data_IF_325070506595
#
_entry.id   IF_325070506595
#
_cell.length_a   1.000
_cell.length_b   1.000
_cell.length_c   1.000
_cell.angle_alpha   90.00
_cell.angle_beta   90.00
_cell.angle_gamma   90.00
#
_symmetry.space_group_name_H-M   'P 1'
#
loop_
_entity.id
_entity.type
_entity.pdbx_description
1 polymer ?
#
# COMPACT_ATOMS: atom_id res chain seq x y z
N UNK A 1 21.43 -59.75 36.93
CA UNK A 1 21.51 -57.90 37.08
C UNK A 1 21.18 -57.55 35.67
N UNK A 2 19.86 -56.57 35.54
CA UNK A 2 19.43 -55.68 34.81
C UNK A 2 19.77 -54.68 34.45
N UNK A 3 21.11 -54.32 33.11
CA UNK A 3 21.70 -53.15 32.54
C UNK A 3 20.30 -51.93 32.17
N UNK A 4 20.61 -50.88 33.04
CA UNK A 4 19.30 -49.92 32.60
C UNK A 4 20.04 -48.46 31.53
N UNK A 5 20.27 -49.13 30.20
CA UNK A 5 19.98 -47.93 29.52
C UNK A 5 19.66 -46.76 29.13
N UNK A 6 20.34 -45.29 30.06
CA UNK A 6 19.50 -43.96 29.67
C UNK A 6 19.82 -43.62 28.37
N UNK A 7 18.61 -43.69 27.84
CA UNK A 7 18.98 -42.52 26.40
C UNK A 7 18.80 -41.28 26.80
N UNK A 8 19.78 -41.27 26.44
CA UNK A 8 20.31 -39.21 26.03
C UNK A 8 19.56 -38.46 25.18
N UNK A 9 18.08 -37.86 25.44
CA UNK A 9 17.75 -37.12 24.73
C UNK A 9 18.26 -36.04 24.20
N UNK A 10 18.95 -35.43 23.02
CA UNK A 10 19.55 -34.84 22.87
C UNK A 10 18.40 -33.62 21.97
N UNK A 11 17.88 -32.67 23.12
CA UNK A 11 16.91 -31.31 22.32
C UNK A 11 17.67 -30.75 21.30
N UNK A 12 17.57 -30.84 19.96
CA UNK A 12 18.42 -29.86 19.25
C UNK A 12 17.46 -28.34 19.17
N UNK A 13 18.22 -27.39 20.37
CA UNK A 13 17.98 -26.30 20.15
C UNK A 13 18.25 -25.83 18.82
N UNK A 14 16.78 -25.32 18.34
CA UNK A 14 17.14 -24.85 17.04
C UNK A 14 17.99 -23.03 17.23
N UNK A 15 18.87 -22.71 16.24
CA UNK A 15 19.55 -21.90 16.79
C UNK A 15 18.69 -20.70 15.60
N UNK A 16 18.53 -19.89 16.72
CA UNK A 16 17.65 -18.59 16.50
C UNK A 16 18.31 -17.64 16.37
N UNK A 17 18.36 -17.30 15.04
CA UNK A 17 19.49 -15.98 14.50
C UNK A 17 18.97 -14.81 15.45
N UNK A 18 19.13 -14.11 16.39
CA UNK A 18 19.02 -13.03 17.09
C UNK A 18 19.75 -12.23 16.49
N UNK A 19 18.80 -10.98 16.03
CA UNK A 19 19.12 -9.81 15.33
C UNK A 19 18.90 -8.44 16.29
N UNK A 20 19.84 -7.67 16.51
CA UNK A 20 19.57 -6.63 17.11
C UNK A 20 19.05 -5.49 16.67
N UNK A 21 18.34 -4.68 17.64
CA UNK A 21 17.56 -3.37 16.75
C UNK A 21 18.30 -2.26 17.36
N UNK A 22 18.17 -1.36 15.95
CA UNK A 22 19.46 -0.73 15.96
C UNK A 22 19.04 1.10 16.54
N UNK A 23 17.05 1.00 16.35
CA UNK A 23 16.55 2.30 16.70
C UNK A 23 16.17 2.45 18.25
N UNK A 24 15.75 3.95 19.08
CA UNK A 24 16.13 3.78 20.52
C UNK A 24 14.64 3.38 20.64
N UNK A 25 13.52 3.29 19.93
CA UNK A 25 12.29 2.65 20.25
C UNK A 25 11.81 2.71 18.85
N UNK A 26 11.56 0.80 18.74
CA UNK A 26 11.03 0.40 17.50
C UNK A 26 9.00 -0.23 17.45
N UNK A 27 8.68 0.53 16.83
CA UNK A 27 7.08 -0.43 16.81
C UNK A 27 7.17 -1.42 16.37
N UNK A 28 6.71 -2.54 16.30
CA UNK A 28 6.39 -3.71 16.07
C UNK A 28 5.05 -4.01 16.09
N UNK A 29 4.45 -3.86 14.06
CA UNK A 29 2.91 -3.73 14.22
C UNK A 29 2.20 -4.90 13.42
N UNK A 30 0.61 -4.26 13.53
CA UNK A 30 0.01 -5.93 12.99
C UNK A 30 0.92 -6.14 11.45
N UNK A 31 0.79 -5.46 10.86
CA UNK A 31 1.24 -5.74 9.55
C UNK A 31 2.81 -5.03 8.98
N UNK A 32 2.94 -5.38 8.01
CA UNK A 32 4.35 -4.63 7.00
C UNK A 32 3.86 -3.37 6.60
N UNK A 33 4.14 -2.43 7.28
CA UNK A 33 3.55 -0.95 7.20
C UNK A 33 3.75 -0.04 8.17
N UNK A 34 3.66 0.95 8.01
CA UNK A 34 3.97 2.11 8.90
C UNK A 34 2.63 2.74 9.45
N UNK A 35 1.52 2.67 8.84
CA UNK A 35 0.17 2.66 9.12
C UNK A 35 -0.59 1.42 9.88
N UNK A 36 -0.31 0.17 10.36
CA UNK A 36 -0.44 -0.98 10.91
C UNK A 36 -0.88 -0.95 12.58
N UNK A 37 -1.53 -1.18 12.88
CA UNK A 37 -1.80 -0.66 14.56
C UNK A 37 -0.16 -1.42 14.95
N UNK A 38 0.21 -0.66 16.38
CA UNK A 38 1.35 -1.15 17.39
C UNK A 38 0.82 -2.41 18.28
N UNK A 39 1.32 -3.51 17.90
CA UNK A 39 1.54 -4.59 18.76
C UNK A 39 2.10 -4.37 19.85
N UNK A 40 3.19 -3.70 19.91
CA UNK A 40 4.43 -3.75 20.89
C UNK A 40 5.72 -3.17 20.35
N UNK A 41 6.72 -2.59 21.18
CA UNK A 41 7.40 -1.79 20.72
C UNK A 41 9.36 -2.64 21.64
N UNK A 42 9.90 -2.89 20.65
CA UNK A 42 11.08 -3.15 21.04
C UNK A 42 12.18 -2.14 21.33
N UNK A 43 13.55 -1.99 22.39
CA UNK A 43 14.42 -0.80 23.02
C UNK A 43 15.18 -1.42 21.71
N UNK A 44 16.68 -0.11 21.84
CA UNK A 44 17.56 -0.45 20.93
C UNK A 44 18.67 -1.58 21.51
N UNK A 45 19.23 -2.34 20.95
CA UNK A 45 20.20 -3.40 20.97
C UNK A 45 19.09 -4.65 21.65
N UNK A 46 17.53 -4.55 21.81
CA UNK A 46 17.00 -5.70 22.03
C UNK A 46 17.33 -6.84 20.69
N UNK A 47 17.48 -7.39 21.18
CA UNK A 47 17.92 -8.90 19.81
C UNK A 47 16.19 -9.14 19.73
N UNK A 48 15.52 -9.72 18.45
CA UNK A 48 14.60 -10.09 17.84
C UNK A 48 14.96 -11.22 16.94
N UNK A 49 14.08 -12.03 16.66
CA UNK A 49 14.25 -13.63 16.08
C UNK A 49 12.94 -12.83 15.08
N UNK A 50 13.79 -12.96 13.53
CA UNK A 50 12.99 -13.00 12.30
C UNK A 50 12.67 -14.04 11.93
N UNK A 51 11.49 -14.29 12.01
CA UNK A 51 10.53 -15.73 11.29
C UNK A 51 10.52 -15.62 9.55
N UNK A 52 10.16 -14.66 8.95
CA UNK A 52 10.29 -14.58 7.61
C UNK A 52 10.18 -13.11 7.81
N UNK A 53 10.46 -12.60 6.17
CA UNK A 53 10.40 -11.36 5.66
C UNK A 53 9.40 -11.27 4.57
N UNK A 54 9.30 -10.25 4.35
CA UNK A 54 8.34 -9.53 2.94
C UNK A 54 8.23 -7.70 3.03
N UNK A 55 7.51 -7.47 2.15
CA UNK A 55 7.58 -6.05 1.15
C UNK A 55 6.41 -5.52 2.06
N UNK A 56 6.97 -4.05 2.32
CA UNK A 56 6.08 -3.30 3.02
C UNK A 56 6.30 -1.95 2.40
N UNK A 57 5.40 -1.23 3.66
CA UNK A 57 5.86 0.39 3.58
C UNK A 57 7.07 0.94 3.63
N UNK A 58 7.76 1.60 2.64
CA UNK A 58 9.34 1.94 2.50
C UNK A 58 9.21 2.97 3.93
N UNK A 59 10.64 2.76 4.25
CA UNK A 59 10.86 3.13 5.80
C UNK A 59 12.54 3.68 5.53
N UNK A 60 12.82 5.08 5.04
CA UNK A 60 13.82 5.36 5.07
C UNK A 60 14.85 4.77 3.55
N UNK A 61 14.18 4.54 2.52
CA UNK A 61 14.06 3.43 1.50
C UNK A 61 14.57 2.23 1.44
N UNK A 62 14.04 1.87 2.78
CA UNK A 62 14.03 0.44 2.83
C UNK A 62 12.58 -0.35 2.70
N UNK A 63 12.57 -1.24 1.80
CA UNK A 63 10.85 -1.83 2.04
C UNK A 63 10.65 -3.16 2.30
N UNK A 64 11.76 -3.76 3.07
CA UNK A 64 11.63 -5.29 3.45
C UNK A 64 11.07 -5.06 5.11
N UNK A 65 10.49 -5.66 5.66
CA UNK A 65 9.96 -5.89 7.04
C UNK A 65 9.75 -7.38 7.31
N UNK A 66 10.37 -6.98 8.57
CA UNK A 66 10.75 -8.39 9.37
C UNK A 66 9.45 -8.89 10.39
N UNK A 67 8.92 -9.68 10.13
CA UNK A 67 8.14 -10.78 10.93
C UNK A 67 8.92 -11.45 12.03
N UNK A 68 8.74 -10.99 13.39
CA UNK A 68 9.33 -11.22 14.48
C UNK A 68 8.49 -12.37 14.76
N UNK A 69 9.04 -13.44 15.72
CA UNK A 69 8.62 -14.43 16.29
C UNK A 69 7.42 -13.85 18.07
N UNK A 70 7.67 -12.83 17.85
CA UNK A 70 6.15 -12.21 18.54
C UNK A 70 5.14 -11.60 17.82
N UNK A 71 5.14 -12.55 16.81
CA UNK A 71 4.23 -12.12 15.55
C UNK A 71 3.52 -10.87 15.33
N UNK A 72 4.54 -9.87 15.10
CA UNK A 72 4.31 -8.56 14.57
C UNK A 72 5.41 -7.84 13.47
N UNK A 73 5.35 -7.44 12.81
CA UNK A 73 6.16 -6.32 11.62
C UNK A 73 7.28 -5.29 12.21
N UNK A 74 8.28 -5.64 12.03
CA UNK A 74 9.30 -4.34 12.25
C UNK A 74 10.06 -4.39 10.60
N UNK A 75 10.23 -2.76 10.41
CA UNK A 75 11.04 -2.70 9.11
C UNK A 75 12.51 -2.70 9.40
N UNK A 76 12.99 -3.67 8.50
CA UNK A 76 14.67 -4.31 8.62
C UNK A 76 15.43 -2.92 8.43
N UNK A 77 15.01 -1.65 8.35
CA UNK A 77 16.09 -0.74 8.46
C UNK A 77 15.73 -0.28 9.80
N UNK A 78 15.76 -1.14 11.00
CA UNK A 78 16.05 -0.75 12.33
C UNK A 78 16.25 -2.27 12.76
N UNK A 79 16.70 -3.04 11.93
CA UNK A 79 17.16 -4.19 12.38
C UNK A 79 18.58 -4.63 11.95
N UNK A 80 19.35 -5.07 12.68
CA UNK A 80 20.68 -4.91 12.10
C UNK A 80 21.13 -6.77 11.60
N UNK A 81 20.69 -6.82 10.48
CA UNK A 81 20.07 -7.88 9.56
C UNK A 81 21.68 -8.35 8.74
N UNK A 82 22.55 -6.88 8.83
CA UNK A 82 23.97 -7.02 8.09
C UNK A 82 23.76 -7.48 6.16
N UNK A 83 22.71 -7.35 5.74
CA UNK A 83 21.97 -6.85 4.57
C UNK A 83 21.26 -6.01 4.33
N UNK A 84 21.37 -5.88 2.92
CA UNK A 84 20.52 -4.91 2.68
C UNK A 84 19.07 -5.31 1.46
N UNK A 85 19.45 -7.11 1.41
CA UNK A 85 18.28 -7.72 0.86
C UNK A 85 17.86 -8.60 2.28
N UNK A 86 16.92 -9.77 1.70
CA UNK A 86 16.70 -11.07 2.49
C UNK A 86 17.34 -11.77 3.28
N UNK A 87 17.47 -12.35 4.40
CA UNK A 87 18.55 -12.58 5.20
C UNK A 87 17.42 -13.98 5.40
N UNK A 88 16.39 -14.32 5.58
CA UNK A 88 15.84 -15.34 5.41
C UNK A 88 14.35 -15.22 4.76
N UNK A 89 14.13 -16.98 4.95
CA UNK A 89 12.59 -17.03 4.22
C UNK A 89 12.15 -15.83 3.56
N UNK A 90 11.07 -15.76 2.25
CA UNK A 90 10.08 -14.63 2.59
C UNK A 90 8.93 -15.37 2.85
N UNK A 91 8.09 -14.37 4.09
CA UNK A 91 7.43 -14.92 4.52
C UNK A 91 5.72 -15.32 3.44
N UNK A 92 5.65 -16.30 3.87
CA UNK A 92 4.68 -17.82 2.86
C UNK A 92 3.50 -16.10 2.26
N UNK A 93 3.04 -16.22 1.30
CA UNK A 93 2.01 -15.13 0.70
C UNK A 93 0.61 -15.30 2.19
N UNK A 94 0.81 -14.59 3.20
CA UNK A 94 -0.49 -14.82 4.08
C UNK A 94 -0.88 -13.49 4.72
N UNK A 95 -1.86 -12.78 3.74
CA UNK A 95 -2.48 -12.02 3.94
C UNK A 95 -2.37 -11.39 5.85
N UNK A 96 -1.78 -10.04 5.36
CA UNK A 96 -1.88 -9.04 6.17
C UNK A 96 -3.09 -8.98 6.82
N UNK A 97 -3.19 -9.38 8.56
CA UNK A 97 -4.67 -9.45 9.14
C UNK A 97 -4.76 -7.95 9.89
N UNK A 98 -5.48 -7.41 8.40
CA UNK A 98 -6.80 -6.39 8.68
C UNK A 98 -7.69 -7.98 8.57
N UNK A 99 -7.94 -8.44 9.73
CA UNK A 99 -9.45 -9.00 9.58
C UNK A 99 -10.65 -8.08 9.40
N UNK A 100 -10.75 -6.99 8.84
CA UNK A 100 -12.48 -6.29 8.36
C UNK A 100 -12.64 -7.28 7.17
N UNK A 101 -14.11 -7.84 7.57
CA UNK A 101 -14.76 -8.47 6.65
C UNK A 101 -15.54 -7.40 5.62
N UNK A 102 -14.17 -6.41 4.98
CA UNK A 102 -14.90 -5.10 4.06
C UNK A 102 -14.70 -5.85 2.97
N UNK A 103 -15.83 -5.14 2.14
CA UNK A 103 -15.58 -5.99 0.68
C UNK A 103 -14.99 -5.55 -0.37
N UNK A 104 -13.75 -4.79 -0.24
CA UNK A 104 -12.36 -4.41 -0.84
C UNK A 104 -11.33 -3.70 -0.11
N UNK A 105 -10.57 -3.91 -0.42
CA UNK A 105 -9.25 -3.10 -0.47
C UNK A 105 -9.42 -1.52 0.20
N UNK A 106 -8.94 -0.94 1.31
CA UNK A 106 -9.30 0.15 1.50
C UNK A 106 -8.14 0.75 0.71
N UNK A 107 -7.05 -0.12 1.08
CA UNK A 107 -5.69 0.78 0.52
C UNK A 107 -5.10 -0.37 -1.07
N UNK A 108 -4.10 0.89 -1.77
CA UNK A 108 -3.94 0.32 -2.98
C UNK A 108 -2.35 -0.36 -2.66
N UNK A 109 -1.42 -1.45 -3.77
CA UNK A 109 -0.37 -2.14 -3.72
C UNK A 109 0.51 -0.59 -3.90
N UNK A 110 2.04 -0.93 -3.78
CA UNK A 110 3.00 0.16 -4.30
C UNK A 110 3.04 0.67 -5.82
N UNK A 111 2.55 -0.24 -6.55
CA UNK A 111 2.62 0.37 -7.67
C UNK A 111 1.37 1.13 -8.32
N UNK A 112 0.16 1.20 -7.79
CA UNK A 112 -0.95 2.00 -7.54
C UNK A 112 -0.22 3.26 -6.85
N UNK A 113 0.37 3.21 -5.90
CA UNK A 113 0.69 4.28 -5.20
C UNK A 113 2.00 5.26 -6.13
N UNK A 114 2.60 4.83 -6.75
CA UNK A 114 3.85 5.08 -7.43
C UNK A 114 2.83 5.58 -8.79
N UNK A 115 1.92 5.07 -9.35
CA UNK A 115 1.77 5.58 -10.56
C UNK A 115 0.87 6.71 -10.34
N UNK A 116 -0.23 6.55 -9.21
CA UNK A 116 -0.62 8.06 -8.71
C UNK A 116 0.62 9.26 -8.74
N UNK A 117 1.50 9.13 -7.72
CA UNK A 117 2.87 10.16 -7.18
C UNK A 117 3.24 10.18 -8.52
N UNK A 118 3.18 9.83 -9.64
CA UNK A 118 4.21 10.15 -10.55
C UNK A 118 3.61 10.94 -11.63
N UNK A 119 2.08 10.79 -11.58
CA UNK A 119 0.89 11.73 -12.51
C UNK A 119 0.94 13.03 -11.95
N UNK A 120 0.65 13.13 -10.54
CA UNK A 120 0.18 13.87 -9.62
C UNK A 120 1.47 15.50 -9.56
N UNK A 121 2.48 14.59 -8.87
CA UNK A 121 3.52 15.41 -9.24
C UNK A 121 3.60 15.52 -7.64
N UNK A 122 5.36 16.12 -7.35
CA UNK A 122 5.63 16.14 -5.78
C UNK A 122 5.75 17.42 -5.24
N UNK A 123 4.76 17.87 -4.40
CA UNK A 123 4.71 19.14 -3.46
C UNK A 123 5.34 19.47 -1.82
N UNK A 124 7.26 19.60 -1.77
CA UNK A 124 7.13 19.33 -0.39
C UNK A 124 6.59 20.36 0.50
N UNK A 125 6.07 21.47 0.39
CA UNK A 125 5.25 22.32 1.45
C UNK A 125 4.01 22.79 0.52
N UNK A 126 3.10 23.32 1.49
CA UNK A 126 2.17 23.93 1.42
C UNK A 126 2.43 25.17 0.49
N UNK A 127 2.23 25.79 -0.55
CA UNK A 127 2.48 26.91 -0.85
C UNK A 127 1.09 27.85 -0.80
N UNK A 128 1.16 28.98 0.12
CA UNK A 128 0.34 30.03 0.35
C UNK A 128 -0.20 30.59 -1.24
N UNK A 129 -1.83 30.03 -1.09
CA UNK A 129 -2.76 30.37 -2.41
C UNK A 129 -3.69 31.51 -2.07
N UNK A 130 -3.39 32.90 -2.80
CA UNK A 130 -4.20 33.98 -2.74
C UNK A 130 -5.81 33.66 -2.41
N UNK A 131 -6.41 32.33 -3.56
CA UNK A 131 -7.35 32.12 -3.92
C UNK A 131 -7.85 31.28 -3.58
N UNK A 132 -7.51 30.34 -3.03
CA UNK A 132 -7.63 28.62 -2.64
C UNK A 132 -7.14 27.99 -1.47
N UNK A 133 -7.17 26.73 -0.83
CA UNK A 133 -6.61 25.87 -0.40
C UNK A 133 -5.32 24.85 -0.65
N UNK A 134 -4.15 25.84 -0.34
CA UNK A 134 -3.09 25.23 -0.69
C UNK A 134 -3.21 22.73 -0.68
N UNK A 135 -2.32 23.02 -1.82
CA UNK A 135 -1.89 21.35 -1.91
C UNK A 135 -0.47 21.03 -1.51
N UNK A 136 -0.54 19.97 -1.31
CA UNK A 136 0.94 19.49 -0.82
C UNK A 136 1.12 17.71 -1.49
N UNK A 137 1.98 17.38 -0.91
CA UNK A 137 2.38 15.94 -1.45
C UNK A 137 1.95 15.67 -3.03
N UNK A 138 1.12 14.57 -2.85
CA UNK A 138 0.33 14.20 -4.39
C UNK A 138 -0.85 14.68 -4.00
N UNK A 139 -1.17 15.70 -4.40
CA UNK A 139 -2.56 16.10 -4.50
C UNK A 139 -3.28 16.35 -3.06
N UNK A 140 -3.26 16.10 -2.30
CA UNK A 140 -3.94 16.43 -0.55
C UNK A 140 -4.02 17.52 -0.71
N UNK A 141 -5.80 17.48 -1.07
CA UNK A 141 -6.05 19.18 -0.26
C UNK A 141 -6.00 19.69 0.94
N UNK A 142 -5.57 20.89 1.62
CA UNK A 142 -5.59 20.83 2.86
C UNK A 142 -6.49 21.63 3.13
N UNK A 143 -7.49 21.15 3.95
CA UNK A 143 -8.84 21.21 4.88
C UNK A 143 -8.89 22.96 6.30
N UNK A 144 -7.39 22.63 6.89
CA UNK A 144 -7.35 23.76 7.61
C UNK A 144 -5.79 24.54 7.21
N UNK A 145 -5.89 25.79 7.72
CA UNK A 145 -4.69 27.14 7.27
C UNK A 145 -3.65 26.11 7.82
N UNK A 146 -2.82 26.44 6.87
CA UNK A 146 -1.03 25.80 6.86
C UNK A 146 -1.32 24.37 6.99
N UNK A 147 -2.06 23.58 6.06
CA UNK A 147 -2.38 22.27 6.80
C UNK A 147 -1.94 21.24 7.84
N UNK A 148 -2.71 21.67 8.94
CA UNK A 148 -2.35 21.80 10.92
C UNK A 148 -3.28 20.39 10.68
N UNK A 149 -3.79 19.64 9.53
CA UNK A 149 -4.33 18.16 9.77
C UNK A 149 -3.19 17.22 9.23
N UNK A 150 -2.53 17.74 8.47
CA UNK A 150 -1.02 16.70 7.99
C UNK A 150 -0.85 16.33 9.12
N UNK A 151 -0.48 15.02 9.80
CA UNK A 151 0.19 14.78 10.62
C UNK A 151 2.04 14.48 10.34
N UNK A 152 1.86 14.60 9.00
CA UNK A 152 3.55 14.95 9.21
C UNK A 152 4.61 16.31 9.03
N UNK A 153 5.48 16.62 9.38
CA UNK A 153 6.38 17.55 9.34
C UNK A 153 7.13 17.93 7.87
N UNK A 154 6.48 19.31 7.81
CA UNK A 154 7.12 19.98 6.49
C UNK A 154 8.51 20.40 6.45
N UNK A 155 9.14 20.16 5.59
CA UNK A 155 8.97 19.84 4.16
C UNK A 155 8.77 18.44 3.58
N UNK A 156 7.93 17.85 3.77
CA UNK A 156 7.83 16.38 3.40
C UNK A 156 8.72 15.78 2.28
N UNK A 157 8.77 14.77 2.99
CA UNK A 157 9.49 13.50 1.98
C UNK A 157 8.95 13.17 0.89
N UNK A 158 9.55 12.57 -0.09
CA UNK A 158 8.12 11.88 -1.68
C UNK A 158 7.99 10.82 0.12
N UNK A 159 8.34 10.21 0.25
CA UNK A 159 8.08 9.06 1.83
C UNK A 159 7.12 9.00 2.23
N UNK A 160 7.19 10.57 2.54
CA UNK A 160 5.78 10.93 4.02
C UNK A 160 4.93 11.55 2.74
N UNK A 161 5.13 11.81 1.68
CA UNK A 161 3.98 12.16 0.85
C UNK A 161 3.30 10.96 0.25
N UNK A 162 4.04 9.98 -0.17
CA UNK A 162 3.50 8.44 -0.38
C UNK A 162 2.39 8.15 0.43
N UNK A 163 2.76 7.98 1.83
CA UNK A 163 2.40 8.20 3.15
C UNK A 163 1.05 8.65 3.10
N UNK A 164 1.04 10.23 3.04
CA UNK A 164 -0.16 11.34 2.95
C UNK A 164 -0.79 10.96 2.00
N UNK A 165 -0.33 10.23 0.61
CA UNK A 165 -1.42 9.66 -0.27
C UNK A 165 -2.45 8.50 0.18
N UNK A 166 -1.50 7.64 0.76
CA UNK A 166 -2.09 6.69 1.01
C UNK A 166 -3.39 6.30 2.44
N UNK A 167 -3.54 7.98 2.81
CA UNK A 167 -4.09 8.41 4.06
C UNK A 167 -5.63 8.78 3.31
N UNK A 168 -5.36 9.27 2.42
CA UNK A 168 -6.51 10.26 1.44
C UNK A 168 -7.28 9.16 0.67
N UNK A 169 -6.07 8.03 -0.07
CA UNK A 169 -6.62 7.19 -0.81
C UNK A 169 -8.17 6.23 -0.43
N UNK A 170 -8.30 6.04 0.67
CA UNK A 170 -9.54 5.42 1.12
C UNK A 170 -11.22 5.93 0.69
N UNK A 171 -11.01 7.73 0.54
CA UNK A 171 -11.97 8.23 -0.01
C UNK A 171 -12.07 7.70 -1.15
N UNK A 172 -11.31 7.66 -2.36
CA UNK A 172 -11.70 6.96 -3.65
C UNK A 172 -11.46 5.93 -3.45
N UNK A 173 -10.90 4.95 -2.97
CA UNK A 173 -11.47 3.27 -2.90
C UNK A 173 -12.63 3.19 -2.44
N UNK A 174 -13.32 3.67 -1.43
CA UNK A 174 -14.71 3.74 -1.00
C UNK A 174 -15.62 4.15 -1.89
N UNK A 175 -15.64 5.08 -2.69
CA UNK A 175 -16.66 5.63 -3.57
C UNK A 175 -16.46 4.39 -4.70
N UNK A 176 -15.48 4.18 -5.47
CA UNK A 176 -15.39 3.04 -6.14
C UNK A 176 -15.98 2.01 -6.06
N UNK A 177 -15.85 1.30 -4.47
CA UNK A 177 -16.57 0.49 -4.36
C UNK A 177 -18.07 0.40 -4.02
N UNK A 178 -18.52 1.39 -3.58
CA UNK A 178 -19.96 1.73 -3.65
C UNK A 178 -20.48 1.67 -5.04
N UNK A 179 -19.55 2.18 -5.84
CA UNK A 179 -20.37 2.51 -7.56
C UNK A 179 -20.17 0.75 -8.39
N UNK A 180 -19.30 0.13 -7.55
CA UNK A 180 -19.99 -1.23 -8.10
C UNK A 180 -20.57 -2.43 -7.42
N UNK A 181 -21.00 -3.19 -8.28
CA UNK A 181 -21.59 -4.99 -7.73
C UNK A 181 -20.32 -5.73 -7.78
N UNK A 182 -21.02 -6.79 -7.26
CA UNK A 182 -20.61 -7.96 -6.87
C UNK A 182 -19.81 -9.35 -8.15
N UNK A 183 -20.24 -8.57 -9.38
CA UNK A 183 -19.63 -8.95 -10.57
C UNK A 183 -18.50 -8.84 -10.81
N UNK A 184 -17.92 -7.62 -10.52
CA UNK A 184 -16.40 -7.77 -11.06
C UNK A 184 -15.43 -8.66 -9.83
N UNK A 185 -14.30 -8.95 -10.59
CA UNK A 185 -13.79 -9.44 -9.82
C UNK A 185 -12.13 -9.06 -10.03
N UNK A 186 -11.72 -8.00 -8.80
CA UNK A 186 -10.57 -7.48 -9.38
C UNK A 186 -9.49 -7.75 -8.51
N UNK A 187 -8.16 -8.03 -9.16
CA UNK A 187 -6.81 -7.74 -8.73
C UNK A 187 -6.67 -6.82 -8.11
N UNK A 188 -5.45 -6.78 -7.29
CA UNK A 188 -5.03 -5.85 -6.58
C UNK A 188 -4.05 -4.64 -7.81
N UNK A 189 -3.55 -5.09 -9.05
CA UNK A 189 -3.56 -3.70 -10.11
C UNK A 189 -4.48 -3.32 -10.75
N UNK A 190 -5.50 -4.25 -10.82
CA UNK A 190 -6.48 -3.74 -11.38
C UNK A 190 -7.60 -2.65 -10.76
N UNK A 191 -7.96 -2.98 -9.66
CA UNK A 191 -7.82 -2.31 -8.19
C UNK A 191 -7.02 -0.67 -8.06
N UNK A 192 -5.86 -0.72 -8.04
CA UNK A 192 -4.72 0.05 -8.17
C UNK A 192 -4.83 1.01 -9.56
N UNK A 193 -5.27 0.47 -10.50
CA UNK A 193 -5.10 1.05 -11.54
C UNK A 193 -6.81 1.97 -11.65
N UNK A 194 -7.73 1.73 -11.39
CA UNK A 194 -9.16 2.04 -11.13
C UNK A 194 -9.48 3.09 -10.52
N UNK A 195 -8.69 2.84 -8.95
CA UNK A 195 -7.83 3.96 -8.06
C UNK A 195 -7.50 5.02 -8.40
N UNK A 196 -6.36 4.94 -9.24
CA UNK A 196 -5.72 6.13 -9.85
C UNK A 196 -7.04 6.81 -10.66
N UNK A 197 -7.34 6.20 -11.67
CA UNK A 197 -8.67 6.70 -12.16
C UNK A 197 -9.10 7.34 -11.68
N UNK A 198 -10.28 7.26 -10.79
CA UNK A 198 -10.70 7.65 -10.16
C UNK A 198 -10.17 8.81 -9.06
N UNK A 199 -8.98 8.88 -8.35
CA UNK A 199 -8.29 9.93 -7.87
C UNK A 199 -8.08 11.31 -9.08
N UNK A 200 -7.95 10.53 -10.28
CA UNK A 200 -7.49 12.18 -11.61
C UNK A 200 -8.95 12.32 -11.49
N UNK A 201 -10.50 12.06 -11.52
CA UNK A 201 -11.51 12.48 -12.78
C UNK A 201 -12.27 12.44 -11.58
N UNK A 202 -12.41 12.17 -10.47
CA UNK A 202 -13.37 12.31 -9.26
C UNK A 202 -14.40 11.23 -8.87
N UNK A 203 -14.94 11.33 -8.22
CA UNK A 203 -16.24 10.29 -7.63
C UNK A 203 -17.07 10.10 -8.67
N UNK A 204 -17.69 11.61 -8.83
CA UNK A 204 -19.05 11.94 -9.45
C UNK A 204 -18.87 11.29 -11.09
N UNK A 205 -17.32 11.55 -11.28
CA UNK A 205 -17.43 11.26 -13.05
C UNK A 205 -17.05 9.89 -13.00
N UNK A 206 -16.47 9.22 -12.06
CA UNK A 206 -16.40 7.65 -12.14
C UNK A 206 -17.95 7.07 -11.54
N UNK A 207 -18.95 7.36 -11.10
CA UNK A 207 -19.76 6.85 -10.65
C UNK A 207 -21.06 6.24 -12.18
N UNK A 208 -20.81 7.85 -12.77
CA UNK A 208 -21.67 7.54 -13.77
C UNK A 208 -20.83 7.17 -15.31
N UNK A 209 -19.66 6.71 -15.32
CA UNK A 209 -19.24 6.29 -15.87
C UNK A 209 -19.68 5.15 -16.95
N UNK A 210 -19.72 4.74 -18.39
CA UNK A 210 -19.70 3.99 -18.95
C UNK A 210 -18.82 2.52 -18.83
N UNK A 211 -17.34 2.90 -18.19
CA UNK A 211 -16.56 1.77 -17.41
C UNK A 211 -16.79 1.42 -16.18
N UNK A 212 -18.01 1.74 -15.51
CA UNK A 212 -18.42 1.28 -14.02
C UNK A 212 -19.44 0.64 -14.59
N UNK A 213 -20.71 0.99 -15.28
CA UNK A 213 -21.57 0.24 -15.79
C UNK A 213 -21.43 -0.70 -16.91
N UNK A 214 -20.44 -1.16 -17.46
CA UNK A 214 -19.55 -2.24 -18.32
C UNK A 214 -19.24 -3.29 -16.81
N UNK A 215 -18.29 -3.05 -16.16
CA UNK A 215 -18.01 -3.61 -14.98
C UNK A 215 -18.97 -4.58 -14.31
N UNK A 216 -20.21 -3.39 -13.87
CA UNK A 216 -21.56 -3.86 -13.32
C UNK A 216 -22.08 -4.69 -13.59
N UNK A 217 -22.02 -4.87 -15.56
CA UNK A 217 -22.21 -5.56 -16.50
C UNK A 217 -22.40 -7.30 -16.38
N UNK A 218 -20.92 -7.12 -15.44
CA UNK A 218 -19.98 -8.47 -15.58
C UNK A 218 -19.08 -8.80 -16.92
N UNK A 219 -19.01 -7.83 -17.69
CA UNK A 219 -18.03 -7.72 -18.70
C UNK A 219 -16.63 -7.83 -18.22
N UNK A 220 -15.89 -8.53 -19.37
CA UNK A 220 -14.64 -9.20 -18.80
C UNK A 220 -13.49 -7.85 -18.91
N UNK A 221 -13.42 -7.70 -17.21
CA UNK A 221 -12.43 -5.86 -16.90
C UNK A 221 -10.92 -4.93 -18.07
N UNK A 222 -10.71 -6.85 -18.51
CA UNK A 222 -9.36 -6.00 -18.96
C UNK A 222 -10.17 -5.50 -20.04
N UNK A 223 -11.03 -6.18 -21.14
CA UNK A 223 -11.69 -5.47 -22.03
C UNK A 223 -12.23 -4.25 -22.00
N UNK A 224 -13.30 -4.01 -20.75
CA UNK A 224 -13.61 -2.94 -20.26
C UNK A 224 -12.61 -1.67 -19.98
N UNK A 225 -11.35 -2.06 -19.07
CA UNK A 225 -10.39 -1.11 -19.12
C UNK A 225 -9.82 -0.51 -20.02
N UNK A 226 -9.77 -1.52 -20.92
CA UNK A 226 -8.50 -1.10 -22.48
C UNK A 226 -9.76 -0.18 -23.54
N UNK A 227 -10.81 0.22 -22.91
CA UNK A 227 -11.59 0.09 -24.07
C UNK A 227 -11.72 1.64 -23.58
N UNK A 228 -12.73 1.79 -22.24
CA UNK A 228 -13.16 2.54 -21.79
C UNK A 228 -12.04 4.20 -21.19
N UNK A 229 -11.10 3.69 -20.57
CA UNK A 229 -9.74 4.44 -19.90
C UNK A 229 -9.69 4.72 -20.91
N UNK A 230 -8.94 4.60 -22.43
CA UNK A 230 -8.35 5.90 -23.00
C UNK A 230 -9.50 6.97 -23.60
N UNK A 231 -10.65 6.88 -22.96
CA UNK A 231 -11.65 8.13 -23.18
C UNK A 231 -11.87 9.22 -22.42
N UNK A 232 -11.41 8.53 -21.27
CA UNK A 232 -10.80 9.81 -20.21
C UNK A 232 -9.46 10.74 -20.51
N UNK A 233 -9.41 11.43 -21.63
CA UNK A 233 -8.10 12.22 -22.21
C UNK A 233 -8.52 13.44 -22.05
N UNK A 234 -9.68 14.08 -22.09
CA UNK A 234 -10.11 15.41 -22.31
C UNK A 234 -10.14 16.34 -20.86
N UNK A 235 -10.21 17.88 -21.08
CA UNK A 235 -10.58 18.84 -20.01
C UNK A 235 -10.90 19.98 -21.49
N UNK A 236 -11.65 20.59 -20.55
CA UNK A 236 -12.15 22.05 -21.57
C UNK A 236 -12.12 21.58 -23.29
N UNK A 237 -12.66 20.86 -23.32
CA UNK A 237 -13.33 20.43 -24.59
C UNK A 237 -12.57 19.35 -25.76
N UNK A 238 -10.94 19.90 -25.01
CA UNK A 238 -9.35 19.71 -25.76
C UNK A 238 -8.92 17.82 -25.28
N UNK A 239 -8.32 17.26 -25.97
CA UNK A 239 -7.81 15.71 -25.88
C UNK A 239 -6.28 16.42 -25.14
N UNK A 240 -6.07 16.06 -24.03
CA UNK A 240 -4.99 16.74 -23.46
C UNK A 240 -3.80 15.27 -23.70
N UNK A 241 -2.33 15.63 -24.24
CA UNK A 241 -1.62 14.53 -23.89
C UNK A 241 -0.96 13.55 -23.32
N UNK A 242 -0.93 14.62 -21.52
CA UNK A 242 -0.91 14.20 -20.50
C UNK A 242 -2.29 13.28 -19.56
N UNK A 243 -3.36 13.21 -20.38
CA UNK A 243 -4.36 12.14 -20.07
C UNK A 243 -4.13 11.27 -20.62
N UNK A 244 -4.14 11.13 -22.00
CA UNK A 244 -3.68 10.33 -22.56
C UNK A 244 -2.73 9.82 -22.33
N UNK A 245 -1.37 9.40 -21.99
CA UNK A 245 -0.54 9.10 -21.61
C UNK A 245 -0.51 8.61 -20.12
N UNK A 246 -1.80 9.03 -19.23
CA UNK A 246 -1.78 8.56 -17.66
C UNK A 246 -2.61 7.50 -18.24
N UNK A 247 -3.61 7.34 -18.69
CA UNK A 247 -4.93 6.36 -19.41
C UNK A 247 -3.83 5.14 -19.92
N UNK A 248 -3.00 5.33 -20.70
CA UNK A 248 -2.38 4.30 -20.99
C UNK A 248 -1.22 3.79 -19.48
N UNK A 249 -0.60 4.22 -18.99
CA UNK A 249 0.15 3.76 -17.62
C UNK A 249 -1.13 2.91 -16.48
N UNK A 250 -2.31 3.79 -16.67
CA UNK A 250 -3.28 3.05 -15.95
C UNK A 250 -3.72 1.64 -16.50
N UNK A 251 -3.98 1.42 -18.16
CA UNK A 251 -4.41 0.27 -18.60
C UNK A 251 -3.06 -0.46 -18.38
N UNK A 252 -2.12 -0.28 -18.71
CA UNK A 252 -0.47 -1.36 -18.79
C UNK A 252 -0.43 -1.49 -17.20
N UNK A 253 -1.09 -1.11 -15.92
CA UNK A 253 -1.05 -1.82 -14.78
C UNK A 253 -2.17 -2.58 -14.31
N UNK A 254 -3.28 -2.08 -15.22
CA UNK A 254 -4.05 -2.90 -14.87
C UNK A 254 -4.49 -4.34 -15.85
N UNK A 255 -3.72 -4.37 -16.99
CA UNK A 255 -3.25 -5.53 -17.27
C UNK A 255 -2.46 -6.25 -16.92
N UNK A 256 -1.47 -6.06 -15.78
CA UNK A 256 -0.18 -6.73 -14.91
C UNK A 256 -1.39 -7.80 -14.15
N UNK A 257 -0.72 -8.93 -14.52
CA UNK A 257 -1.75 -9.97 -13.87
C UNK A 257 -0.83 -9.76 -11.98
N UNK A 258 -1.97 -10.17 -11.11
CA UNK A 258 -1.37 -10.28 -9.63
C UNK A 258 -2.65 -11.21 -9.45
N UNK A 259 -2.02 -11.94 -8.39
CA UNK A 259 -2.51 -13.41 -7.33
C UNK A 259 -3.27 -12.74 -6.58
N UNK A 260 -3.29 -11.45 -6.25
CA UNK A 260 -4.11 -10.94 -4.60
C UNK A 260 -5.25 -10.21 -5.47
N UNK A 261 -6.41 -10.85 -4.96
CA UNK A 261 -7.96 -10.29 -4.82
C UNK A 261 -8.25 -8.80 -4.37
N UNK A 262 -8.73 -8.27 -5.06
CA UNK A 262 -8.70 -6.81 -3.80
C UNK A 262 -10.62 -6.30 -3.97
N UNK A 263 -11.40 -6.98 -5.13
CA UNK A 263 -12.85 -6.57 -4.88
C UNK A 263 -13.41 -7.69 -5.19
N UNK A 264 -14.47 -8.10 -4.55
CA UNK A 264 -15.04 -7.28 -3.82
C UNK A 264 -15.06 -8.09 -2.53
N UNK A 265 -13.88 -8.58 -2.63
CA UNK A 265 -12.46 -9.43 -1.10
C UNK A 265 -11.56 -9.06 -1.16
N UNK A 266 -11.31 -8.33 -0.19
CA UNK A 266 -9.86 -8.55 -0.17
C UNK A 266 -9.11 -9.16 0.40
N UNK A 267 -7.83 -9.78 -0.22
CA UNK A 267 -7.46 -10.87 0.40
C UNK A 267 -5.89 -10.78 0.38
#
# INVERSE_FOLDING_TARGET
>A
MKTAFAALVFSLASIVSAYPITGDVVNCRTGPGTSYGIKKSYKKNQDISISCQTVGTSVNGNNIWDKTADGCYVADYYVKTGSSGYVTKKCPASSGGGSSSSSYCKTINGAGVDLIAKWEGFVASPKPDPIGLPTVGYGHLCQQKNCREVKYKFPLTKTTAKELLLDDLPKYTKCLADYLNDKPKLNANQWAALTSWVFNVGCGNAKTSTLVKRLNNGEAANTVAAEELPKWRMAGGKVLPGLEARRKDEVKLFKTASSKQAYPKCQ
#
